data_IF_035411679232
#
_entry.id   IF_035411679232
#
_cell.length_a   1.000
_cell.length_b   1.000
_cell.length_c   1.000
_cell.angle_alpha   90.00
_cell.angle_beta   90.00
_cell.angle_gamma   90.00
#
_symmetry.space_group_name_H-M   'P 1'
#
loop_
_entity.id
_entity.type
_entity.pdbx_description
1 polymer ?
#
# COMPACT_ATOMS: atom_id res chain seq x y z
N UNK A 1 10.47 -5.22 26.80
CA UNK A 1 10.24 -5.05 25.83
C UNK A 1 9.19 -6.35 25.13
N UNK A 2 7.97 -5.98 24.82
CA UNK A 2 6.95 -6.76 24.37
C UNK A 2 7.23 -7.24 22.87
N UNK A 3 7.34 -8.23 22.41
CA UNK A 3 7.37 -8.35 20.70
C UNK A 3 6.15 -8.91 20.14
N UNK A 4 5.89 -8.11 19.35
CA UNK A 4 4.56 -8.44 18.57
C UNK A 4 4.90 -8.81 16.99
N UNK A 5 4.73 -10.04 16.17
CA UNK A 5 5.09 -10.44 15.04
C UNK A 5 3.47 -10.08 13.89
N UNK A 6 4.23 -9.04 12.38
CA UNK A 6 3.18 -8.50 11.57
C UNK A 6 3.68 -8.94 10.49
N UNK A 7 2.78 -9.22 9.49
CA UNK A 7 2.71 -9.58 8.12
C UNK A 7 2.73 -8.55 7.70
N UNK A 8 3.93 -8.03 6.53
CA UNK A 8 3.92 -6.73 6.26
C UNK A 8 4.18 -7.16 4.46
N UNK A 9 3.96 -6.14 4.12
CA UNK A 9 4.30 -5.86 2.44
C UNK A 9 4.96 -4.76 1.81
N UNK A 10 5.77 -5.15 1.08
CA UNK A 10 6.53 -4.02 0.26
C UNK A 10 6.38 -3.88 -0.97
N UNK A 11 5.98 -2.72 -2.18
CA UNK A 11 5.85 -2.79 -3.33
C UNK A 11 6.75 -1.50 -4.00
N UNK A 12 7.37 -2.28 -4.94
CA UNK A 12 8.36 -1.67 -6.03
C UNK A 12 7.71 -1.28 -7.18
N UNK A 13 7.56 0.12 -7.02
CA UNK A 13 7.21 1.23 -7.44
C UNK A 13 7.50 1.35 -9.10
N UNK A 14 9.06 1.16 -8.98
CA UNK A 14 9.62 0.93 -10.28
C UNK A 14 9.20 -0.12 -11.09
N UNK A 15 8.55 -0.77 -10.60
CA UNK A 15 7.81 -2.06 -11.74
C UNK A 15 7.06 -2.41 -11.95
N UNK A 16 5.89 -1.43 -11.21
CA UNK A 16 4.33 -1.27 -11.77
C UNK A 16 4.25 -0.53 -13.21
N UNK A 17 4.06 -1.62 -13.82
CA UNK A 17 3.30 -1.58 -15.15
C UNK A 17 1.81 -0.65 -15.17
N UNK A 18 1.05 -0.67 -14.20
CA UNK A 18 -0.45 -0.53 -14.08
C UNK A 18 -1.19 -1.23 -14.83
N UNK A 19 -1.04 -2.65 -14.76
CA UNK A 19 -1.84 -3.19 -15.54
C UNK A 19 -3.25 -3.76 -14.83
N UNK A 20 -3.46 -3.15 -13.67
CA UNK A 20 -4.77 -2.89 -12.75
C UNK A 20 -5.23 -4.87 -12.19
N UNK A 21 -4.12 -5.65 -12.91
CA UNK A 21 -4.49 -6.99 -12.41
C UNK A 21 -4.76 -7.27 -10.99
N UNK A 22 -3.79 -6.41 -10.17
CA UNK A 22 -3.93 -6.69 -8.57
C UNK A 22 -5.45 -6.16 -8.48
N UNK A 23 -5.64 -5.12 -8.93
CA UNK A 23 -7.25 -4.83 -8.60
C UNK A 23 -8.23 -5.87 -8.65
N UNK A 24 -8.22 -5.87 -10.05
CA UNK A 24 -9.38 -6.70 -10.85
C UNK A 24 -9.47 -7.99 -9.98
N UNK A 25 -8.36 -8.80 -9.37
CA UNK A 25 -8.23 -10.01 -9.02
C UNK A 25 -8.68 -10.09 -7.42
N UNK A 26 -8.70 -8.87 -6.48
CA UNK A 26 -8.62 -8.17 -5.74
C UNK A 26 -10.28 -8.08 -5.32
N UNK A 27 -11.06 -7.32 -6.39
CA UNK A 27 -12.25 -6.83 -6.55
C UNK A 27 -12.91 -8.36 -6.63
N UNK A 28 -12.48 -9.05 -7.64
CA UNK A 28 -13.74 -10.49 -7.94
C UNK A 28 -13.62 -11.53 -6.78
N UNK A 29 -12.72 -11.57 -5.87
CA UNK A 29 -12.18 -12.41 -5.05
C UNK A 29 -12.76 -11.89 -4.07
N UNK A 30 -12.94 -10.28 -3.68
CA UNK A 30 -13.28 -9.84 -2.27
C UNK A 30 -14.64 -8.84 -2.15
N UNK A 31 -14.44 -8.28 -3.68
CA UNK A 31 -16.06 -7.27 -3.65
C UNK A 31 -17.09 -7.18 -4.40
N UNK A 32 -17.18 -8.22 -5.33
CA UNK A 32 -17.66 -8.30 -6.31
C UNK A 32 -18.86 -8.97 -6.07
N UNK A 33 -20.02 -8.01 -5.74
CA UNK A 33 -21.13 -8.70 -4.71
C UNK A 33 -21.80 -7.24 -3.94
N UNK A 34 -23.07 -7.61 -3.82
CA UNK A 34 -24.04 -6.08 -3.89
C UNK A 34 -23.37 -5.78 -2.75
N UNK A 35 -23.41 -3.96 -2.82
CA UNK A 35 -23.72 -3.11 -1.45
C UNK A 35 -21.90 -2.84 -1.34
N UNK A 36 -21.10 -3.65 -2.20
CA UNK A 36 -19.65 -3.79 -2.50
C UNK A 36 -19.03 -3.00 -3.64
N UNK A 37 -19.82 -3.14 -5.07
CA UNK A 37 -19.84 -2.62 -6.25
C UNK A 37 -18.59 -1.03 -6.21
N UNK A 38 -18.95 -0.59 -5.35
CA UNK A 38 -18.14 0.91 -5.80
C UNK A 38 -16.57 0.72 -4.75
N UNK A 39 -16.36 -0.50 -4.02
CA UNK A 39 -15.43 -0.83 -3.12
C UNK A 39 -14.12 -1.26 -3.93
N UNK A 40 -12.94 -0.75 -3.90
CA UNK A 40 -11.68 -1.51 -4.29
C UNK A 40 -10.86 -1.46 -2.94
N UNK A 41 -10.37 -2.54 -2.70
CA UNK A 41 -9.44 -2.92 -1.43
C UNK A 41 -8.39 -2.75 -1.68
N UNK A 42 -7.79 -3.00 -3.02
CA UNK A 42 -6.65 -2.26 -3.77
C UNK A 42 -6.94 -1.71 -5.23
N UNK A 43 -6.46 -0.67 -5.15
CA UNK A 43 -6.55 0.12 -6.65
C UNK A 43 -5.29 0.42 -6.88
N UNK A 44 -5.09 0.87 -8.14
CA UNK A 44 -3.45 1.47 -8.52
C UNK A 44 -4.25 2.86 -9.38
N UNK A 45 -3.09 3.81 -8.57
CA UNK A 45 -3.85 5.38 -9.19
C UNK A 45 -2.28 6.02 -9.69
N UNK A 46 -2.72 6.69 -10.79
CA UNK A 46 -1.39 7.58 -11.60
C UNK A 46 -1.46 8.03 -10.64
N UNK A 47 -0.34 8.96 -10.48
CA UNK A 47 0.43 9.80 -10.14
C UNK A 47 1.32 10.81 -10.88
N UNK A 48 1.50 12.07 -10.51
CA UNK A 48 0.42 13.06 -10.11
C UNK A 48 -1.51 12.64 -10.90
N UNK A 49 -1.94 12.94 -9.61
CA UNK A 49 -3.52 12.78 -9.96
C UNK A 49 -4.20 12.85 -8.63
N UNK A 50 -5.35 12.77 -8.68
CA UNK A 50 -6.36 12.79 -8.10
C UNK A 50 -6.53 11.54 -6.57
N UNK A 51 -6.55 10.19 -7.23
CA UNK A 51 -6.53 9.24 -6.91
C UNK A 51 -8.06 8.81 -6.83
N UNK A 52 -8.11 7.85 -5.41
CA UNK A 52 -9.49 7.43 -5.18
C UNK A 52 -9.50 7.25 -3.42
N UNK A 53 -10.63 7.43 -2.92
CA UNK A 53 -11.48 8.71 -3.34
C UNK A 53 -10.52 9.95 -3.61
N UNK A 54 -11.27 10.91 -4.44
CA UNK A 54 -10.60 11.95 -5.32
C UNK A 54 -10.01 12.71 -3.36
N UNK A 55 -8.90 13.16 -4.14
CA UNK A 55 -7.82 13.68 -3.17
C UNK A 55 -7.54 13.25 -1.63
N UNK A 56 -7.72 12.44 -1.76
CA UNK A 56 -7.88 11.88 -0.28
C UNK A 56 -6.70 12.11 0.35
N UNK A 57 -6.07 12.72 -0.09
CA UNK A 57 -4.94 13.07 0.89
C UNK A 57 -5.38 14.60 1.49
N UNK A 58 -6.08 15.44 0.96
CA UNK A 58 -6.04 16.55 1.57
C UNK A 58 -7.04 16.07 2.97
N UNK A 59 -5.86 16.40 3.78
CA UNK A 59 -6.36 15.88 5.46
C UNK A 59 -7.13 17.06 5.97
N UNK A 60 -7.00 18.47 5.57
CA UNK A 60 -7.19 19.44 5.99
C UNK A 60 -9.17 19.26 5.42
N UNK A 61 -9.49 18.78 4.09
CA UNK A 61 -10.60 17.88 4.23
C UNK A 61 -11.24 16.92 5.09
N UNK A 62 -10.75 15.94 4.75
CA UNK A 62 -10.86 14.12 5.15
C UNK A 62 -10.39 14.49 6.65
N UNK A 63 -9.48 15.02 7.53
CA UNK A 63 -9.34 14.49 8.56
C UNK A 63 -9.00 13.52 9.29
N UNK A 64 -7.98 12.69 8.70
CA UNK A 64 -7.57 11.31 9.03
C UNK A 64 -6.48 11.15 10.10
N UNK A 65 -6.65 9.90 10.46
CA UNK A 65 -4.78 10.12 11.07
C UNK A 65 -5.04 10.58 12.78
N UNK A 66 -3.85 10.72 13.37
CA UNK A 66 -3.49 11.39 14.07
C UNK A 66 -3.09 12.77 14.28
N UNK A 67 -3.51 13.26 15.13
CA UNK A 67 -2.19 14.80 15.52
C UNK A 67 -2.29 14.80 17.06
N UNK A 68 -1.03 15.68 17.02
CA UNK A 68 -0.07 16.22 18.38
C UNK A 68 -1.39 17.15 19.00
N UNK A 69 -2.04 16.95 20.35
CA UNK A 69 -2.54 18.09 20.92
C UNK A 69 -1.54 19.02 21.99
N UNK A 70 -1.89 20.32 22.52
CA UNK A 70 -0.89 20.83 22.99
C UNK A 70 0.12 20.16 24.12
N UNK A 71 -0.27 19.21 24.53
CA UNK A 71 0.35 18.07 25.67
C UNK A 71 1.49 17.52 24.94
N UNK A 72 1.36 17.65 23.55
CA UNK A 72 2.34 16.38 22.45
C UNK A 72 1.89 14.71 22.84
N UNK A 73 0.56 14.70 23.26
CA UNK A 73 -0.07 13.66 23.26
C UNK A 73 -0.67 13.49 22.12
N UNK A 74 -0.98 12.11 21.43
CA UNK A 74 -1.70 11.20 20.30
C UNK A 74 -3.61 11.98 20.32
N UNK A 75 -4.00 12.34 19.86
CA UNK A 75 -5.67 12.66 19.61
C UNK A 75 -5.98 12.25 18.25
N UNK A 76 -7.07 11.83 17.77
CA UNK A 76 -7.61 11.55 16.78
C UNK A 76 -7.71 12.80 15.98
N UNK A 77 -7.48 12.90 15.06
CA UNK A 77 -8.04 14.20 14.13
C UNK A 77 -9.61 14.32 13.74
N UNK A 78 -10.08 13.37 14.01
CA UNK A 78 -11.23 13.63 13.36
C UNK A 78 -12.26 14.04 15.03
N UNK A 79 -11.16 14.70 15.75
CA UNK A 79 -12.16 15.10 17.34
C UNK A 79 -12.39 14.01 18.22
N UNK A 80 -12.25 14.70 19.29
CA UNK A 80 -12.53 14.24 20.26
C UNK A 80 -13.87 12.99 20.85
N UNK A 81 -14.03 12.28 22.11
CA UNK A 81 -15.00 11.26 22.10
C UNK A 81 -16.54 12.11 22.13
N UNK A 82 -16.52 12.90 22.41
CA UNK A 82 -18.09 13.55 22.53
C UNK A 82 -18.31 14.27 21.15
N UNK A 83 -17.24 15.09 20.37
CA UNK A 83 -17.57 15.17 19.33
C UNK A 83 -17.95 14.55 18.11
N UNK A 84 -17.24 12.70 18.51
CA UNK A 84 -17.49 11.67 17.68
C UNK A 84 -19.10 11.33 17.84
N UNK A 85 -19.75 11.41 19.12
CA UNK A 85 -20.77 10.93 19.64
C UNK A 85 -21.94 12.41 18.80
N UNK A 86 -21.73 13.25 18.86
CA UNK A 86 -22.25 14.44 18.17
C UNK A 86 -22.65 14.09 16.56
N UNK A 87 -21.52 13.11 16.11
CA UNK A 87 -21.66 13.33 14.73
C UNK A 87 -21.80 11.90 14.13
N UNK A 88 -22.68 11.05 14.90
CA UNK A 88 -23.30 9.74 15.18
C UNK A 88 -24.42 9.62 13.53
N UNK A 89 -24.85 10.93 13.06
CA UNK A 89 -25.55 10.79 12.24
C UNK A 89 -25.22 11.84 11.12
N UNK A 90 -24.06 12.49 11.25
CA UNK A 90 -23.18 12.92 10.07
C UNK A 90 -21.87 13.47 10.18
N UNK A 91 -21.26 12.36 8.88
CA UNK A 91 -20.06 12.69 8.92
C UNK A 91 -19.28 13.45 7.98
N UNK A 92 -19.35 14.96 8.17
CA UNK A 92 -18.74 16.01 7.14
C UNK A 92 -17.67 15.47 6.61
N UNK A 93 -16.47 14.52 6.80
CA UNK A 93 -14.96 14.31 6.60
C UNK A 93 -15.39 12.95 6.23
N UNK A 94 -17.09 12.22 6.05
CA UNK A 94 -16.48 11.24 5.33
C UNK A 94 -16.99 10.99 3.71
N UNK A 95 -16.02 10.67 2.66
CA UNK A 95 -16.18 10.58 1.01
C UNK A 95 -17.70 10.15 1.02
N UNK A 96 -18.20 10.77 0.24
CA UNK A 96 -19.67 10.26 -0.43
C UNK A 96 -19.23 9.91 -1.59
N UNK A 97 -20.13 9.16 -2.27
CA UNK A 97 -20.50 8.01 -3.46
C UNK A 97 -20.03 9.00 -4.43
N UNK A 98 -19.88 10.32 -4.39
CA UNK A 98 -19.45 11.26 -5.65
C UNK A 98 -17.91 11.15 -5.72
N UNK A 99 -17.60 11.17 -4.68
CA UNK A 99 -15.69 10.97 -4.60
C UNK A 99 -15.38 9.78 -4.30
N UNK A 100 -16.04 8.75 -4.69
CA UNK A 100 -15.42 7.48 -5.46
C UNK A 100 -16.23 7.49 -7.07
N UNK A 101 -15.47 6.82 -7.94
CA UNK A 101 -15.74 6.35 -9.04
C UNK A 101 -17.12 6.11 -8.77
N UNK A 102 -18.10 6.36 -10.17
CA UNK A 102 -19.28 5.35 -9.91
C UNK A 102 -19.70 4.03 -10.72
N UNK A 103 -19.30 3.16 -9.96
CA UNK A 103 -19.41 1.34 -10.20
C UNK A 103 -20.36 1.79 -11.58
N UNK A 104 -19.80 0.95 -12.66
CA UNK A 104 -20.39 0.47 -14.17
C UNK A 104 -20.02 -0.84 -14.46
N UNK A 105 -21.36 -1.25 -15.46
CA UNK A 105 -20.69 -2.91 -15.77
C UNK A 105 -21.27 -2.26 -17.60
N UNK A 106 -20.77 -2.76 -18.60
CA UNK A 106 -21.09 -3.09 -20.26
C UNK A 106 -22.60 -3.91 -20.31
N UNK A 107 -23.10 -3.24 -20.98
CA UNK A 107 -24.50 -4.20 -21.34
C UNK A 107 -24.50 -5.46 -21.87
N UNK A 108 -23.90 -5.93 -21.47
CA UNK A 108 -23.78 -7.33 -22.27
C UNK A 108 -24.99 -8.19 -22.53
N UNK A 109 -25.76 -7.94 -22.00
CA UNK A 109 -27.11 -8.96 -22.94
C UNK A 109 -27.72 -7.90 -23.84
N UNK A 110 -27.09 -6.93 -24.67
CA UNK A 110 -27.12 -6.43 -26.08
C UNK A 110 -26.25 -7.02 -27.06
N UNK A 111 -25.27 -7.18 -26.31
CA UNK A 111 -24.24 -7.81 -27.23
C UNK A 111 -24.55 -9.23 -27.31
N UNK A 112 -25.13 -9.93 -26.13
CA UNK A 112 -25.52 -11.03 -26.31
C UNK A 112 -26.20 -11.95 -27.06
N UNK A 113 -27.46 -11.06 -27.25
CA UNK A 113 -28.70 -11.10 -27.76
C UNK A 113 -28.90 -10.12 -29.06
N UNK A 114 -27.75 -9.59 -29.41
CA UNK A 114 -27.96 -8.57 -30.59
C UNK A 114 -27.47 -9.15 -31.62
N UNK A 115 -28.88 -9.37 -32.97
CA UNK A 115 -29.06 -9.88 -33.67
C UNK A 115 -27.45 -9.62 -34.89
N UNK A 116 -27.31 -10.42 -35.92
CA UNK A 116 -26.13 -10.35 -37.22
C UNK A 116 -26.82 -9.29 -38.06
N UNK A 117 -26.82 -8.43 -37.58
CA UNK A 117 -27.39 -7.35 -38.50
C UNK A 117 -26.19 -6.27 -38.90
N UNK A 118 -26.10 -5.67 -40.07
CA UNK A 118 -25.10 -4.62 -40.33
C UNK A 118 -23.98 -3.97 -39.54
N UNK A 119 -25.25 -3.25 -38.43
CA UNK A 119 -24.74 -2.47 -37.49
C UNK A 119 -24.69 -3.63 -36.28
N UNK A 120 -23.30 -3.28 -35.80
CA UNK A 120 -22.87 -4.33 -34.52
C UNK A 120 -23.20 -3.36 -33.31
N UNK A 121 -23.92 -4.11 -32.56
CA UNK A 121 -24.08 -3.38 -31.23
C UNK A 121 -22.88 -3.05 -30.49
N UNK A 122 -22.96 -1.65 -29.60
CA UNK A 122 -21.84 -1.13 -29.14
C UNK A 122 -22.32 -1.31 -27.60
N UNK A 123 -20.96 -1.76 -26.72
CA UNK A 123 -21.34 -1.89 -25.75
C UNK A 123 -21.15 -0.68 -24.64
N UNK A 124 -21.95 -0.40 -24.51
CA UNK A 124 -22.25 1.11 -23.67
C UNK A 124 -22.42 0.42 -22.07
N UNK A 125 -21.59 1.68 -21.18
CA UNK A 125 -21.30 1.32 -19.78
C UNK A 125 -22.45 1.87 -19.42
N UNK A 126 -22.74 1.04 -18.13
CA UNK A 126 -24.13 1.01 -17.16
C UNK A 126 -23.66 1.53 -15.93
N UNK A 127 -24.41 2.49 -15.38
CA UNK A 127 -24.39 2.27 -13.61
C UNK A 127 -24.82 1.26 -13.12
N UNK A 128 -24.04 0.77 -12.05
CA UNK A 128 -24.11 -0.58 -11.20
C UNK A 128 -25.43 0.27 -10.40
N UNK A 129 -25.13 1.75 -9.78
CA UNK A 129 -26.35 2.49 -9.32
C UNK A 129 -27.91 2.66 -9.71
N UNK A 130 -27.38 4.00 -10.87
CA UNK A 130 -28.73 4.30 -11.50
C UNK A 130 -28.89 3.96 -12.53
N UNK A 131 -28.40 2.34 -12.67
CA UNK A 131 -29.03 1.58 -14.20
C UNK A 131 -29.03 2.20 -15.35
N UNK A 132 -28.76 3.38 -15.26
CA UNK A 132 -29.11 3.93 -16.94
C UNK A 132 -27.52 3.87 -17.61
N UNK A 133 -27.45 4.40 -18.91
CA UNK A 133 -26.60 4.70 -19.91
C UNK A 133 -25.47 5.07 -19.33
N UNK A 134 -24.17 5.27 -19.12
CA UNK A 134 -23.29 6.20 -18.83
C UNK A 134 -21.91 6.47 -19.67
N UNK A 135 -21.33 7.82 -19.53
CA UNK A 135 -20.32 7.80 -20.73
C UNK A 135 -18.95 8.02 -18.96
N UNK A 136 -18.16 6.89 -19.47
CA UNK A 136 -17.04 6.64 -18.49
C UNK A 136 -15.73 7.87 -19.16
N UNK A 137 -15.71 8.66 -18.20
CA UNK A 137 -14.46 9.64 -18.15
C UNK A 137 -13.74 9.43 -17.16
N UNK A 138 -13.68 8.60 -16.74
CA UNK A 138 -12.51 8.31 -15.49
C UNK A 138 -13.15 6.98 -14.46
N UNK A 139 -12.19 6.27 -14.07
CA UNK A 139 -12.49 5.30 -12.98
C UNK A 139 -11.81 5.26 -12.46
N UNK A 140 -11.49 3.83 -10.62
CA UNK A 140 -10.60 3.88 -9.50
C UNK A 140 -9.47 3.61 -10.22
N UNK A 141 -9.01 3.14 -11.52
CA UNK A 141 -7.95 2.60 -12.61
C UNK A 141 -8.00 3.18 -13.71
N UNK A 142 -8.56 3.68 -14.06
CA UNK A 142 -8.80 4.56 -15.53
C UNK A 142 -8.83 5.85 -15.38
N UNK A 143 -7.78 6.31 -14.65
CA UNK A 143 -7.85 8.04 -14.62
C UNK A 143 -6.44 8.09 -15.58
N UNK A 144 -7.50 7.81 -16.73
CA UNK A 144 -6.80 7.81 -18.27
C UNK A 144 -6.21 9.50 -18.45
N UNK A 145 -6.62 10.37 -18.53
CA UNK A 145 -5.65 11.18 -18.38
C UNK A 145 -3.60 10.97 -17.81
N UNK A 146 -3.44 9.82 -18.49
CA UNK A 146 -2.35 9.43 -17.90
C UNK A 146 -0.49 10.31 -18.71
N UNK A 147 -1.45 11.57 -19.32
CA UNK A 147 -0.15 12.25 -20.22
C UNK A 147 -0.60 13.56 -19.17
N UNK A 148 -1.03 13.94 -17.96
CA UNK A 148 -0.84 15.19 -17.02
C UNK A 148 -1.83 15.66 -17.80
N UNK A 149 -2.70 15.44 -17.66
CA UNK A 149 -4.03 16.09 -17.77
C UNK A 149 -4.91 16.80 -16.91
N UNK A 150 -6.23 17.87 -16.83
CA UNK A 150 -6.61 18.15 -15.82
C UNK A 150 -6.77 17.60 -14.49
N UNK A 151 -6.35 16.33 -14.03
CA UNK A 151 -6.66 15.54 -12.75
C UNK A 151 -5.40 15.58 -12.25
N UNK A 152 -4.10 15.72 -13.16
CA UNK A 152 -2.41 15.73 -12.61
C UNK A 152 -2.65 17.05 -12.11
N UNK A 153 -3.20 18.04 -12.14
CA UNK A 153 -3.05 19.70 -11.46
C UNK A 153 -4.07 19.77 -10.63
N UNK A 154 -4.84 19.06 -10.11
CA UNK A 154 -5.82 18.58 -9.03
C UNK A 154 -4.91 17.78 -7.84
N UNK A 155 -3.82 17.27 -8.49
CA UNK A 155 -3.25 17.17 -7.67
C UNK A 155 -2.47 17.32 -6.03
N UNK A 156 -2.69 16.96 -4.60
CA UNK A 156 -2.22 17.83 -3.68
C UNK A 156 -1.26 17.91 -3.17
N UNK A 157 -0.41 17.56 -3.62
CA UNK A 157 1.23 17.30 -3.40
C UNK A 157 1.89 18.18 -4.68
N UNK A 158 0.95 18.26 -5.77
CA UNK A 158 2.03 19.23 -6.89
C UNK A 158 1.23 20.55 -6.17
N UNK A 159 0.31 20.53 -5.82
CA UNK A 159 -0.13 22.33 -5.29
C UNK A 159 0.51 22.94 -4.64
N UNK A 160 1.06 22.08 -3.62
CA UNK A 160 1.75 22.17 -1.90
C UNK A 160 3.66 22.86 -2.86
N UNK A 161 3.46 22.55 -4.07
CA UNK A 161 5.00 22.70 -4.75
C UNK A 161 5.07 23.57 -5.42
N UNK A 162 3.87 24.51 -5.76
CA UNK A 162 3.18 25.71 -6.59
C UNK A 162 3.45 25.21 -8.22
N UNK A 163 2.75 26.44 -8.72
CA UNK A 163 2.06 25.96 -9.87
C UNK A 163 3.39 25.61 -11.24
N UNK A 164 4.13 26.40 -11.00
CA UNK A 164 5.17 26.38 -12.30
C UNK A 164 6.22 25.50 -12.34
N UNK A 165 5.98 24.78 -11.29
CA UNK A 165 6.34 23.11 -11.22
C UNK A 165 5.86 22.05 -12.43
N UNK A 166 4.72 22.22 -11.87
CA UNK A 166 3.67 21.28 -13.10
C UNK A 166 3.67 21.51 -14.08
N UNK A 167 4.29 22.52 -15.00
CA UNK A 167 4.26 22.05 -16.38
C UNK A 167 5.60 21.48 -16.83
N UNK A 168 6.57 21.87 -16.45
CA UNK A 168 7.89 21.33 -16.36
C UNK A 168 8.29 19.03 -16.15
N UNK A 169 6.88 19.19 -15.51
CA UNK A 169 7.12 17.80 -14.77
C UNK A 169 6.12 16.58 -15.70
N UNK A 170 4.98 17.52 -16.20
CA UNK A 170 3.75 16.91 -16.81
C UNK A 170 4.11 15.66 -17.87
N UNK A 171 5.05 15.94 -18.96
CA UNK A 171 5.54 15.27 -20.06
C UNK A 171 6.61 14.52 -19.53
N UNK A 172 7.21 14.43 -17.97
CA UNK A 172 8.05 13.40 -17.68
C UNK A 172 8.13 12.73 -16.68
N UNK A 173 7.42 12.85 -15.58
CA UNK A 173 7.17 12.05 -14.55
C UNK A 173 5.52 11.74 -14.29
N UNK A 174 5.57 10.41 -14.54
CA UNK A 174 4.00 9.18 -14.49
C UNK A 174 4.43 8.35 -13.94
N UNK A 175 4.07 7.90 -12.66
CA UNK A 175 3.97 6.91 -12.01
C UNK A 175 2.74 6.29 -11.30
N UNK A 176 2.36 4.87 -11.45
CA UNK A 176 1.75 4.03 -10.95
C UNK A 176 1.68 4.00 -8.76
N UNK A 177 0.55 4.17 -8.53
CA UNK A 177 0.83 4.14 -7.08
C UNK A 177 -0.07 2.89 -6.44
N UNK A 178 -0.10 1.52 -6.69
CA UNK A 178 -0.93 0.70 -5.87
C UNK A 178 -1.06 0.92 -4.64
N UNK A 179 -2.56 1.27 -4.06
CA UNK A 179 -3.05 1.42 -2.58
C UNK A 179 -3.69 0.04 -1.98
N UNK A 180 -3.54 -0.24 -1.20
CA UNK A 180 -4.54 -0.84 -0.23
C UNK A 180 -4.34 -0.76 1.42
N UNK A 181 -4.93 -1.16 2.14
CA UNK A 181 -5.03 -1.34 3.62
C UNK A 181 -3.94 -1.44 4.35
N UNK A 182 -3.21 -0.74 4.84
CA UNK A 182 -1.68 -0.42 5.47
C UNK A 182 -1.69 -1.47 6.53
N UNK A 183 -2.93 -1.68 7.35
CA UNK A 183 -2.95 -2.47 8.64
C UNK A 183 -1.57 -2.33 9.44
N UNK A 184 -1.90 -1.21 9.74
CA UNK A 184 -1.20 0.28 10.50
C UNK A 184 -0.62 -0.78 11.88
N UNK A 185 0.55 -0.20 12.31
CA UNK A 185 0.57 -0.58 13.89
C UNK A 185 0.12 0.47 14.87
N UNK A 186 -0.22 1.98 14.46
CA UNK A 186 -1.00 2.51 15.37
C UNK A 186 -2.37 3.08 14.58
N UNK A 187 -3.31 1.96 14.54
CA UNK A 187 -4.83 2.32 13.45
C UNK A 187 -5.36 3.22 13.96
N UNK A 188 -5.42 4.37 13.70
CA UNK A 188 -6.46 5.73 13.83
C UNK A 188 -7.97 4.95 13.80
N UNK A 189 -8.54 4.08 13.25
CA UNK A 189 -9.52 3.34 12.86
C UNK A 189 -10.05 2.27 13.47
N UNK A 190 -9.24 1.73 14.45
CA UNK A 190 -9.30 1.27 15.52
C UNK A 190 -9.42 2.10 16.69
N UNK A 191 -9.17 2.27 16.77
CA UNK A 191 -8.80 3.95 18.13
C UNK A 191 -10.65 4.80 17.70
N UNK A 192 -10.68 4.82 16.61
CA UNK A 192 -12.29 5.46 16.39
C UNK A 192 -13.27 4.60 16.67
N UNK A 193 -13.27 3.40 16.69
CA UNK A 193 -14.39 2.28 16.67
C UNK A 193 -14.93 2.34 18.00
N UNK A 194 -16.15 2.87 18.11
CA UNK A 194 -16.86 2.82 19.55
C UNK A 194 -17.37 1.55 20.01
N UNK A 195 -17.94 0.54 19.12
CA UNK A 195 -17.81 -0.92 19.67
C UNK A 195 -16.91 -1.82 19.68
N UNK A 196 -15.36 -1.61 19.39
CA UNK A 196 -14.61 -2.91 19.36
C UNK A 196 -14.58 -3.38 17.77
N UNK A 197 -15.78 -3.19 17.03
CA UNK A 197 -15.76 -4.06 15.81
C UNK A 197 -14.36 -3.72 15.04
N UNK A 198 -13.48 -2.66 14.89
CA UNK A 198 -12.44 -2.78 14.42
C UNK A 198 -11.79 -3.35 15.03
N UNK A 199 -10.36 -3.93 15.13
CA UNK A 199 -9.22 -4.97 16.26
C UNK A 199 -8.23 -4.93 15.24
N UNK A 200 -6.83 -5.26 15.55
CA UNK A 200 -5.61 -6.12 14.94
C UNK A 200 -5.37 -7.60 15.73
N UNK A 201 -5.23 -8.02 14.68
CA UNK A 201 -5.38 -9.72 15.23
C UNK A 201 -3.88 -9.83 16.13
N UNK A 202 -3.57 -10.42 16.81
CA UNK A 202 -2.30 -10.71 17.87
C UNK A 202 -1.40 -11.42 16.84
N UNK A 203 -1.35 -12.45 16.11
CA UNK A 203 -1.08 -13.53 15.32
C UNK A 203 -0.20 -13.25 14.45
N UNK A 204 -0.74 -12.06 13.46
CA UNK A 204 -0.41 -11.62 12.40
C UNK A 204 -0.18 -10.34 11.78
N UNK A 205 -0.66 -9.40 13.03
CA UNK A 205 -0.82 -7.79 13.08
C UNK A 205 -1.81 -7.76 11.90
N UNK A 206 -2.60 -8.37 11.37
CA UNK A 206 -4.16 -7.74 10.30
C UNK A 206 -4.73 -7.12 10.93
N UNK A 207 -5.05 -5.74 10.75
CA UNK A 207 -6.35 -4.99 11.31
C UNK A 207 -8.18 -5.39 10.11
N UNK A 208 -8.92 -6.21 11.57
CA UNK A 208 -10.08 -6.51 10.94
C UNK A 208 -11.33 -5.96 11.34
N UNK A 209 -12.74 -6.09 10.69
CA UNK A 209 -13.86 -5.68 11.32
C UNK A 209 -14.58 -6.80 11.76
N UNK A 210 -14.99 -7.13 12.40
CA UNK A 210 -15.96 -8.18 13.09
C UNK A 210 -17.10 -8.00 12.52
N UNK A 211 -17.60 -8.33 11.35
CA UNK A 211 -19.08 -8.14 10.84
C UNK A 211 -20.39 -8.38 12.24
N UNK A 212 -20.30 -9.12 12.94
CA UNK A 212 -21.24 -9.42 14.46
C UNK A 212 -21.26 -8.33 15.43
N UNK A 213 -20.04 -7.54 15.24
CA UNK A 213 -20.04 -6.68 16.36
C UNK A 213 -20.02 -4.81 15.53
N UNK A 214 -19.82 -5.07 14.66
CA UNK A 214 -20.02 -3.96 13.63
C UNK A 214 -21.59 -3.24 14.02
N UNK A 215 -21.44 -2.07 14.04
CA UNK A 215 -22.96 -1.54 14.28
C UNK A 215 -22.72 0.18 13.29
N UNK A 216 -22.33 -0.36 11.93
CA UNK A 216 -22.69 0.99 11.03
C UNK A 216 -22.22 2.05 11.19
N UNK A 217 -21.78 2.73 12.43
CA UNK A 217 -21.62 4.03 13.41
C UNK A 217 -20.56 5.22 12.07
N UNK A 218 -19.83 4.59 10.97
CA UNK A 218 -19.08 4.28 10.23
C UNK A 218 -17.90 5.40 10.96
N UNK A 219 -17.64 5.96 11.97
CA UNK A 219 -16.38 6.68 12.52
C UNK A 219 -15.49 6.17 11.82
N UNK A 220 -15.23 4.71 11.59
CA UNK A 220 -13.63 4.43 10.96
C UNK A 220 -13.26 5.02 9.75
N UNK A 221 -14.07 5.24 8.63
CA UNK A 221 -14.36 5.63 7.31
C UNK A 221 -13.56 7.51 7.39
N UNK A 222 -13.73 7.91 8.18
CA UNK A 222 -13.24 9.29 7.72
C UNK A 222 -11.96 9.36 8.93
N UNK A 223 -11.87 7.98 9.68
CA UNK A 223 -10.70 8.40 10.96
C UNK A 223 -9.34 7.63 9.91
N UNK A 224 -9.54 6.74 8.84
CA UNK A 224 -8.81 6.24 7.93
C UNK A 224 -8.28 7.43 7.12
N UNK A 225 -6.53 7.55 7.30
CA UNK A 225 -6.18 9.05 6.79
C UNK A 225 -6.06 8.26 5.08
N UNK A 226 -5.68 7.62 4.41
CA UNK A 226 -5.59 6.44 3.70
C UNK A 226 -6.80 6.51 2.73
N UNK A 227 -8.35 6.25 3.32
CA UNK A 227 -9.62 6.33 3.25
C UNK A 227 -9.49 4.53 2.50
N UNK A 228 -8.95 3.90 2.97
CA UNK A 228 -9.23 2.29 2.57
C UNK A 228 -10.53 1.55 3.74
N UNK A 229 -11.09 2.42 4.48
CA UNK A 229 -12.68 1.36 4.73
C UNK A 229 -13.37 2.35 4.22
N UNK A 230 -14.31 0.95 3.59
CA UNK A 230 -15.61 1.52 2.87
C UNK A 230 -16.98 0.97 4.08
N UNK A 231 -17.77 1.18 2.97
CA UNK A 231 -19.18 1.24 4.01
C UNK A 231 -20.11 0.34 3.00
N UNK A 232 -20.48 -0.43 3.38
CA UNK A 232 -21.24 -1.84 2.74
C UNK A 232 -22.99 -0.92 3.35
N UNK A 233 -23.40 -0.32 2.12
CA UNK A 233 -24.95 0.39 2.37
C UNK A 233 -26.22 -0.95 2.35
N UNK A 234 -25.66 -1.51 1.85
CA UNK A 234 -26.84 -3.24 1.71
C UNK A 234 -27.00 -3.65 3.30
N UNK A 235 -25.69 -3.92 3.65
CA UNK A 235 -25.23 -4.34 4.79
C UNK A 235 -25.71 -3.58 5.96
N UNK A 236 -25.10 -2.59 5.77
CA UNK A 236 -25.28 -1.42 6.86
C UNK A 236 -23.59 -1.88 8.03
N UNK A 237 -22.52 -2.27 6.98
CA UNK A 237 -21.73 -2.50 7.72
C UNK A 237 -19.91 -2.29 7.26
N UNK A 238 -19.22 -1.67 8.04
CA UNK A 238 -18.03 -1.18 7.56
C UNK A 238 -17.10 -2.43 6.87
N UNK A 239 -16.09 -2.39 6.35
CA UNK A 239 -15.39 -3.54 4.87
C UNK A 239 -14.31 -3.04 4.59
N UNK A 240 -13.07 -3.26 4.81
CA UNK A 240 -11.66 -2.99 4.57
C UNK A 240 -11.36 -4.31 3.65
N UNK A 241 -10.08 -3.94 3.53
CA UNK A 241 -9.18 -4.75 2.65
C UNK A 241 -8.75 -5.84 4.24
N UNK A 242 -9.11 -7.23 3.83
CA UNK A 242 -8.33 -8.45 4.75
C UNK A 242 -7.02 -9.19 5.08
N UNK A 243 -6.53 -8.19 4.35
CA UNK A 243 -4.89 -8.35 3.64
C UNK A 243 -4.85 -10.24 3.58
N UNK A 244 -5.95 -10.98 2.59
CA UNK A 244 -6.36 -11.98 2.48
C UNK A 244 -5.34 -13.59 3.78
N UNK A 245 -6.20 -12.90 4.82
CA UNK A 245 -5.94 -13.47 5.92
C UNK A 245 -6.24 -14.80 6.03
N UNK A 246 -7.11 -15.57 5.18
CA UNK A 246 -7.25 -16.98 5.20
C UNK A 246 -6.18 -17.55 4.05
N UNK A 247 -5.77 -17.18 3.24
CA UNK A 247 -4.41 -18.12 2.51
C UNK A 247 -3.22 -16.98 3.14
N UNK A 248 -2.70 -16.30 3.91
CA UNK A 248 -1.84 -15.88 4.41
C UNK A 248 -1.61 -17.32 5.95
N UNK A 249 -3.19 -17.94 6.10
CA UNK A 249 -3.50 -18.97 7.06
C UNK A 249 -2.69 -20.54 6.63
N UNK A 250 -2.68 -20.04 5.31
CA UNK A 250 -2.53 -21.48 4.20
C UNK A 250 -1.02 -21.23 3.84
N UNK A 251 -0.72 -20.60 4.05
CA UNK A 251 0.90 -19.61 3.93
C UNK A 251 1.03 -19.93 1.99
N UNK A 252 -0.20 -18.78 1.80
CA UNK A 252 -0.59 -18.23 0.15
C UNK A 252 -0.39 -16.77 0.80
N UNK A 253 0.23 -15.89 -0.67
CA UNK A 253 0.50 -14.64 -0.61
C UNK A 253 -0.94 -14.06 -0.61
N UNK A 254 -1.03 -12.53 -0.05
CA UNK A 254 -2.21 -12.01 -0.88
C UNK A 254 -2.45 -12.29 -2.54
N UNK A 255 -4.19 -12.59 -3.07
CA UNK A 255 -4.30 -12.55 -4.47
C UNK A 255 -3.52 -11.50 -5.07
N UNK A 256 -3.34 -10.16 -4.56
CA UNK A 256 -2.93 -8.85 -5.18
C UNK A 256 -1.15 -9.43 -5.26
N UNK A 257 -0.58 -9.81 -4.62
CA UNK A 257 0.60 -9.97 -4.49
C UNK A 257 1.27 -11.13 -5.59
N UNK A 258 0.26 -12.04 -5.49
CA UNK A 258 0.52 -13.77 -6.47
C UNK A 258 0.15 -12.92 -7.48
N UNK A 259 -0.48 -12.39 -7.90
CA UNK A 259 -1.27 -11.98 -9.60
C UNK A 259 -0.59 -10.97 -9.69
N UNK A 260 0.23 -10.25 -9.29
CA UNK A 260 0.79 -8.97 -9.73
C UNK A 260 2.14 -8.99 -11.03
N UNK A 261 1.29 -9.03 -12.19
CA UNK A 261 2.14 -9.51 -13.10
C UNK A 261 4.07 -8.85 -13.22
N UNK A 262 4.00 -7.42 -12.59
CA UNK A 262 5.53 -6.87 -12.50
C UNK A 262 6.18 -7.82 -11.61
N UNK A 263 5.85 -8.83 -10.73
CA UNK A 263 6.48 -9.29 -9.63
C UNK A 263 6.98 -8.12 -8.96
N UNK A 264 6.35 -6.90 -7.98
CA UNK A 264 6.66 -6.05 -7.54
C UNK A 264 6.31 -5.74 -6.14
N UNK A 265 5.63 -7.04 -5.41
CA UNK A 265 5.36 -7.30 -4.17
C UNK A 265 6.21 -7.84 -3.69
N UNK A 266 6.24 -8.04 -2.27
CA UNK A 266 7.50 -8.53 -1.21
C UNK A 266 6.36 -9.14 -0.09
N UNK A 267 6.17 -10.04 0.56
CA UNK A 267 5.84 -10.08 1.71
C UNK A 267 6.65 -11.06 2.65
N UNK A 268 6.49 -10.64 3.75
CA UNK A 268 7.50 -11.04 4.75
C UNK A 268 7.16 -10.68 6.11
N UNK A 269 7.20 -11.42 7.22
CA UNK A 269 7.71 -10.85 8.68
C UNK A 269 7.98 -10.14 9.16
N UNK A 270 7.47 -9.09 9.37
CA UNK A 270 8.44 -8.17 10.74
C UNK A 270 8.32 -8.15 12.17
N UNK A 271 9.14 -8.20 13.26
CA UNK A 271 9.15 -8.07 14.22
C UNK A 271 9.10 -6.64 14.76
N UNK A 272 8.49 -5.94 16.04
CA UNK A 272 8.54 -4.46 16.55
C UNK A 272 8.09 -4.79 18.02
N UNK A 273 9.16 -4.31 18.81
CA UNK A 273 8.74 -3.74 20.09
C UNK A 273 7.29 -2.89 19.92
N UNK A 274 6.53 -3.46 20.56
CA UNK A 274 4.77 -2.88 21.09
C UNK A 274 5.03 -2.28 22.10
N UNK A 275 5.69 -1.65 22.94
CA UNK A 275 5.95 -1.00 24.40
C UNK A 275 6.01 0.66 23.58
N UNK A 276 6.47 0.87 22.33
CA UNK A 276 7.21 1.86 21.89
C UNK A 276 6.34 2.95 20.74
N UNK A 277 5.37 1.58 20.41
CA UNK A 277 4.23 2.28 19.18
C UNK A 277 4.29 3.57 19.31
N UNK A 278 3.39 3.73 20.58
CA UNK A 278 2.55 5.09 21.18
C UNK A 278 3.82 6.29 21.45
N UNK A 279 4.90 5.85 21.98
CA UNK A 279 5.99 6.94 21.42
C UNK A 279 6.55 7.60 20.69
N UNK A 280 6.56 6.40 19.56
CA UNK A 280 7.24 6.67 18.08
C UNK A 280 6.42 7.30 17.20
N UNK A 281 5.08 7.08 17.08
CA UNK A 281 3.63 7.65 16.82
C UNK A 281 3.90 9.38 17.21
N UNK A 282 3.92 9.48 18.60
CA UNK A 282 4.08 10.90 18.87
C UNK A 282 5.13 11.74 19.01
N UNK A 283 6.13 11.03 17.98
CA UNK A 283 7.26 11.95 17.66
C UNK A 283 6.75 13.45 17.29
N UNK A 284 7.73 14.69 17.95
CA UNK A 284 7.36 15.72 17.83
C UNK A 284 7.01 16.27 16.53
N UNK A 285 8.62 16.07 15.40
CA UNK A 285 9.44 16.48 13.88
C UNK A 285 8.50 15.23 13.37
N UNK A 286 7.37 15.94 12.13
CA UNK A 286 7.01 14.91 11.37
C UNK A 286 8.08 13.98 10.52
N UNK A 287 9.17 14.81 10.43
CA UNK A 287 10.18 14.44 9.38
C UNK A 287 11.41 13.30 10.01
N UNK A 288 10.76 12.87 11.09
CA UNK A 288 11.89 12.21 11.93
C UNK A 288 10.84 10.30 12.61
N UNK A 289 9.20 11.11 12.31
CA UNK A 289 8.60 9.72 12.37
C UNK A 289 9.10 8.61 11.33
N UNK A 290 9.86 8.55 10.05
CA UNK A 290 10.23 7.79 9.35
C UNK A 290 10.93 6.59 10.24
N UNK A 291 12.20 7.54 10.38
CA UNK A 291 13.63 6.78 11.18
C UNK A 291 12.94 6.17 12.42
N UNK A 292 12.57 6.82 13.05
CA UNK A 292 11.37 6.14 14.32
C UNK A 292 10.64 4.61 14.48
N UNK A 293 9.89 4.84 12.98
CA UNK A 293 9.13 4.11 12.67
C UNK A 293 10.22 2.68 11.90
N UNK A 294 11.31 2.70 11.54
CA UNK A 294 12.64 1.78 11.46
C UNK A 294 13.12 1.37 12.02
N UNK A 295 13.32 2.26 13.21
CA UNK A 295 13.83 2.26 14.70
C UNK A 295 13.05 1.03 15.64
N UNK A 296 11.48 1.07 15.14
CA UNK A 296 10.63 0.25 16.07
C UNK A 296 10.83 -1.34 15.64
N UNK A 297 11.34 -1.17 14.43
CA UNK A 297 11.34 -2.76 13.60
C UNK A 297 12.54 -3.67 14.11
N UNK A 298 12.61 -4.55 14.98
CA UNK A 298 13.43 -5.35 15.62
C UNK A 298 14.48 -6.47 14.65
N UNK A 299 15.76 -6.47 14.92
CA UNK A 299 16.17 -7.34 14.13
C UNK A 299 16.39 -8.92 14.29
N UNK A 300 15.67 -9.55 13.79
CA UNK A 300 15.35 -11.01 13.66
C UNK A 300 16.01 -12.19 14.07
N UNK A 301 17.65 -11.65 14.33
CA UNK A 301 19.01 -12.47 13.88
C UNK A 301 19.57 -12.39 15.24
N UNK A 302 19.07 -11.12 16.16
CA UNK A 302 19.30 -10.71 17.56
C UNK A 302 19.03 -11.56 18.52
N UNK A 303 20.32 -12.38 19.19
CA UNK A 303 19.74 -13.39 20.28
C UNK A 303 18.55 -12.96 21.63
N UNK A 304 18.63 -11.64 21.78
CA UNK A 304 17.60 -11.28 22.60
C UNK A 304 16.13 -10.89 22.14
N UNK A 305 16.06 -10.61 21.19
CA UNK A 305 15.08 -10.61 20.32
C UNK A 305 14.49 -11.88 20.00
N UNK A 306 15.20 -12.22 19.75
CA UNK A 306 14.27 -14.23 19.69
C UNK A 306 14.60 -14.90 21.01
N UNK A 307 14.68 -14.42 22.08
CA UNK A 307 14.39 -14.84 23.44
C UNK A 307 13.16 -14.23 24.04
N UNK A 308 13.03 -13.03 23.39
CA UNK A 308 11.79 -12.57 23.46
C UNK A 308 10.35 -12.38 23.29
N UNK A 309 10.93 -13.02 21.64
CA UNK A 309 9.81 -13.55 20.47
C UNK A 309 8.92 -14.82 21.29
N UNK A 310 9.89 -15.79 21.44
CA UNK A 310 9.95 -17.30 22.63
C UNK A 310 9.39 -17.03 23.68
N UNK A 311 9.70 -16.19 24.49
CA UNK A 311 9.00 -15.50 26.22
C UNK A 311 7.28 -15.54 25.60
N UNK A 312 7.02 -14.28 24.26
CA UNK A 312 5.84 -14.24 23.74
C UNK A 312 4.85 -15.10 22.95
N UNK A 313 5.66 -16.12 23.06
CA UNK A 313 4.78 -17.43 22.38
C UNK A 313 4.91 -17.78 20.62
N UNK A 314 5.84 -16.82 20.47
CA UNK A 314 5.92 -16.65 18.77
C UNK A 314 6.83 -18.15 18.12
N UNK A 315 6.26 -18.84 17.48
CA UNK A 315 6.46 -19.85 17.07
C UNK A 315 8.18 -19.91 16.28
N UNK A 316 8.61 -21.02 16.23
CA UNK A 316 9.63 -21.08 15.36
C UNK A 316 9.94 -21.07 13.93
N UNK A 317 8.62 -21.52 13.27
CA UNK A 317 8.17 -20.98 12.09
C UNK A 317 8.23 -19.23 11.91
N UNK A 318 7.78 -18.68 12.60
CA UNK A 318 7.67 -16.84 12.65
C UNK A 318 8.98 -16.26 12.82
N UNK A 319 10.10 -16.91 13.77
CA UNK A 319 11.21 -16.67 13.54
C UNK A 319 12.01 -16.83 12.44
N UNK A 320 12.09 -17.48 11.73
CA UNK A 320 12.23 -18.34 11.11
C UNK A 320 12.17 -17.84 9.71
N UNK A 321 10.74 -16.91 9.44
CA UNK A 321 10.04 -16.07 8.39
C UNK A 321 10.30 -15.01 8.84
N UNK A 322 10.75 -14.33 9.93
CA UNK A 322 11.04 -12.73 9.97
C UNK A 322 12.67 -13.06 9.63
N UNK A 323 13.78 -13.63 9.97
CA UNK A 323 14.77 -13.78 9.33
C UNK A 323 14.88 -14.28 7.98
N UNK A 324 14.33 -14.80 6.92
CA UNK A 324 14.46 -14.59 5.92
C UNK A 324 13.76 -13.58 4.77
N UNK A 325 12.71 -12.77 5.99
CA UNK A 325 11.79 -11.48 5.31
C UNK A 325 12.05 -10.73 4.54
N UNK A 326 11.69 -10.69 3.28
CA UNK A 326 12.13 -9.67 2.21
C UNK A 326 12.01 -8.09 2.62
N UNK A 327 10.74 -8.14 3.03
CA UNK A 327 10.10 -6.72 3.84
C UNK A 327 11.49 -6.37 5.04
N UNK A 328 11.96 -7.26 5.95
CA UNK A 328 12.57 -6.56 6.90
C UNK A 328 14.00 -5.99 5.96
N UNK A 329 14.49 -7.38 4.99
CA UNK A 329 16.06 -6.60 4.23
C UNK A 329 15.65 -5.43 3.73
N UNK A 330 14.42 -5.22 2.68
CA UNK A 330 14.23 -3.91 1.98
C UNK A 330 14.21 -2.88 3.26
N UNK A 331 13.02 -2.88 4.34
CA UNK A 331 13.11 -1.49 4.68
C UNK A 331 14.10 -1.54 6.24
N UNK A 332 14.74 -2.44 6.50
CA UNK A 332 15.71 -2.13 7.92
C UNK A 332 17.08 -2.84 7.07
N UNK A 333 17.36 -3.53 6.69
CA UNK A 333 18.89 -3.83 6.38
C UNK A 333 19.35 -3.03 5.35
N UNK A 334 18.51 -2.72 3.75
CA UNK A 334 18.95 -1.81 3.34
C UNK A 334 18.57 -0.68 3.37
N UNK A 335 17.06 -0.11 3.96
CA UNK A 335 16.85 0.88 4.11
C UNK A 335 16.12 1.61 2.52
N UNK A 336 15.43 0.56 1.48
CA UNK A 336 15.35 1.34 0.41
C UNK A 336 13.77 1.71 0.26
N UNK A 337 12.92 0.97 1.09
CA UNK A 337 11.66 0.58 1.47
C UNK A 337 11.14 2.09 2.57
N UNK A 338 10.29 3.19 2.05
CA UNK A 338 9.73 4.07 2.53
C UNK A 338 7.98 3.32 3.18
N UNK A 339 7.64 4.04 3.93
CA UNK A 339 5.89 4.53 4.36
C UNK A 339 4.83 5.51 3.38
N UNK A 340 4.19 5.25 3.39
CA UNK A 340 2.71 6.19 2.44
C UNK A 340 2.68 6.98 3.57
N UNK A 341 3.31 8.55 3.60
CA UNK A 341 2.30 9.69 4.82
C UNK A 341 2.62 9.28 5.89
N UNK A 342 3.61 9.62 6.32
CA UNK A 342 4.31 8.80 7.95
C UNK A 342 4.01 10.38 9.10
N UNK A 343 3.85 11.11 8.41
CA UNK A 343 3.02 12.14 9.08
C UNK A 343 1.29 12.25 9.51
N UNK A 344 0.92 11.05 9.01
CA UNK A 344 -0.24 10.91 9.62
C UNK A 344 -0.68 9.83 11.13
N UNK A 345 0.72 9.54 10.94
CA UNK A 345 1.44 8.67 12.65
C UNK A 345 0.47 7.82 12.75
N UNK A 346 0.17 6.71 11.78
CA UNK A 346 -0.78 5.75 12.02
C UNK A 346 0.72 4.61 11.83
N UNK A 347 1.88 4.56 11.57
CA UNK A 347 3.14 3.88 11.43
C UNK A 347 2.25 2.50 10.49
N UNK A 348 2.47 2.96 8.98
CA UNK A 348 1.93 2.09 7.88
C UNK A 348 2.60 0.98 8.15
N UNK A 349 2.18 -0.26 7.62
CA UNK A 349 3.03 -1.36 7.57
C UNK A 349 2.82 -2.07 5.97
N UNK A 350 2.60 -1.18 4.94
CA UNK A 350 3.03 -1.30 3.55
C UNK A 350 3.63 -0.14 3.37
N UNK A 351 5.04 -0.81 2.58
CA UNK A 351 6.31 0.10 2.18
C UNK A 351 6.06 0.31 0.75
N UNK A 352 7.16 1.04 0.25
CA UNK A 352 7.03 1.26 -0.96
C UNK A 352 8.52 1.77 -1.33
N UNK A 353 9.44 1.09 -1.82
CA UNK A 353 10.67 1.18 -2.81
C UNK A 353 9.77 2.34 -4.08
N UNK A 354 10.47 3.54 -3.62
CA UNK A 354 10.09 4.54 -4.60
C UNK A 354 10.46 4.21 -6.04
N UNK A 355 9.79 5.02 -7.21
CA UNK A 355 10.38 4.78 -8.56
C UNK A 355 11.67 5.98 -9.10
N UNK A 356 12.39 4.97 -9.88
CA UNK A 356 13.41 5.75 -10.50
C UNK A 356 12.99 6.45 -12.26
N UNK A 357 13.44 7.94 -12.38
CA UNK A 357 13.12 8.18 -13.61
C UNK A 357 13.80 7.40 -14.58
N UNK A 358 12.93 7.39 -15.81
CA UNK A 358 13.33 6.59 -16.96
C UNK A 358 14.66 7.34 -17.59
N UNK A 359 14.70 8.41 -17.47
CA UNK A 359 15.76 9.13 -17.90
C UNK A 359 17.12 8.87 -16.88
N UNK A 360 17.72 8.06 -15.95
CA UNK A 360 18.70 8.15 -15.40
C UNK A 360 18.91 6.75 -16.31
N UNK A 361 18.05 6.12 -17.18
CA UNK A 361 18.79 4.83 -17.67
C UNK A 361 19.53 5.27 -19.22
N UNK A 362 19.19 6.49 -19.22
CA UNK A 362 20.13 7.08 -20.65
C UNK A 362 21.24 8.03 -20.57
N UNK A 363 21.92 7.71 -18.98
CA UNK A 363 23.08 8.24 -18.73
C UNK A 363 24.10 7.50 -18.91
N UNK A 364 24.65 7.39 -20.49
CA UNK A 364 25.99 6.52 -20.64
C UNK A 364 27.37 6.56 -20.32
N UNK A 365 27.88 5.95 -20.29
CA UNK A 365 29.15 5.19 -19.25
C UNK A 365 30.17 6.28 -19.11
N UNK A 366 30.17 7.82 -19.03
CA UNK A 366 31.43 8.41 -19.27
C UNK A 366 30.69 9.56 -18.18
N UNK A 367 29.38 9.74 -17.62
CA UNK A 367 28.69 10.85 -16.20
C UNK A 367 28.52 10.15 -15.64
N UNK A 368 29.57 11.34 -14.34
CA UNK A 368 28.87 10.70 -12.97
C UNK A 368 27.77 11.17 -12.94
N UNK A 369 27.28 9.78 -12.01
CA UNK A 369 25.44 10.32 -11.21
C UNK A 369 25.32 11.10 -11.04
N UNK A 370 24.14 11.81 -11.40
CA UNK A 370 23.96 13.37 -11.24
C UNK A 370 23.58 13.50 -9.65
N UNK A 371 23.73 13.60 -8.88
CA UNK A 371 23.36 14.13 -7.55
C UNK A 371 21.84 14.01 -7.53
N UNK A 372 21.18 13.51 -6.56
CA UNK A 372 19.77 13.18 -6.31
C UNK A 372 18.98 14.41 -6.50
N UNK A 373 19.48 15.45 -6.57
CA UNK A 373 18.55 16.69 -6.53
C UNK A 373 18.81 17.16 -8.43
N UNK A 374 20.07 16.90 -8.91
CA UNK A 374 20.16 16.93 -10.38
C UNK A 374 19.53 16.01 -11.38
N UNK A 375 18.58 14.71 -10.76
CA UNK A 375 17.91 14.27 -11.11
C UNK A 375 16.47 14.45 -11.46
N UNK A 376 15.84 14.90 -12.72
CA UNK A 376 14.46 15.23 -13.26
C UNK A 376 13.69 14.09 -12.34
N UNK A 377 13.52 13.55 -11.32
CA UNK A 377 12.55 12.84 -10.06
C UNK A 377 12.05 14.17 -9.39
N UNK A 378 10.89 14.62 -9.27
CA UNK A 378 10.77 15.69 -8.74
C UNK A 378 10.78 15.03 -6.97
N UNK A 379 12.18 14.94 -6.73
CA UNK A 379 12.79 14.11 -5.05
C UNK A 379 11.40 15.22 -3.99
N UNK A 380 11.46 16.21 -4.19
CA UNK A 380 10.44 17.64 -3.44
C UNK A 380 8.62 16.45 -3.35
N UNK A 381 8.47 16.18 -4.53
CA UNK A 381 7.19 15.12 -4.78
C UNK A 381 7.08 13.90 -4.37
N UNK A 382 7.83 13.11 -4.10
CA UNK A 382 7.79 12.11 -3.63
C UNK A 382 8.43 12.13 -2.00
N UNK A 383 9.02 13.08 -1.56
CA UNK A 383 9.36 13.28 -0.25
C UNK A 383 8.17 13.45 0.43
N UNK A 384 7.39 14.54 -0.04
CA UNK A 384 5.38 14.74 0.44
C UNK A 384 4.82 13.16 0.88
N UNK A 385 5.23 12.74 -0.46
CA UNK A 385 4.50 10.90 -0.41
C UNK A 385 4.80 10.16 0.86
N UNK A 386 6.24 10.02 0.99
CA UNK A 386 7.06 9.16 1.36
C UNK A 386 7.64 9.72 2.51
N UNK A 387 8.26 10.68 2.92
CA UNK A 387 8.91 10.81 3.90
C UNK A 387 8.88 11.98 4.59
N UNK A 388 7.18 12.45 4.60
CA UNK A 388 6.73 13.76 5.69
C UNK A 388 7.41 15.00 4.68
N UNK A 389 7.87 14.92 4.09
CA UNK A 389 8.73 16.57 2.89
C UNK A 389 10.27 16.42 3.27
N UNK A 390 10.71 15.20 3.79
CA UNK A 390 12.20 14.85 4.29
C UNK A 390 12.78 14.40 2.41
N UNK A 391 13.60 15.27 2.07
CA UNK A 391 14.20 15.21 0.66
C UNK A 391 15.53 14.29 1.24
N UNK A 392 16.49 14.61 2.05
CA UNK A 392 17.47 13.79 2.32
C UNK A 392 17.27 12.39 2.71
N UNK A 393 16.47 11.78 2.94
CA UNK A 393 15.86 10.68 3.32
C UNK A 393 15.65 10.16 1.99
N UNK A 394 14.56 10.80 0.99
CA UNK A 394 14.39 9.97 -0.14
C UNK A 394 15.94 10.14 -1.10
N UNK A 395 16.32 10.89 -1.21
CA UNK A 395 17.75 11.16 -1.84
C UNK A 395 18.60 9.81 -1.21
N UNK A 396 18.82 9.62 0.09
CA UNK A 396 19.65 8.37 0.17
C UNK A 396 19.20 7.03 -0.01
N UNK A 397 17.94 7.28 -0.27
CA UNK A 397 16.94 5.99 -0.37
C UNK A 397 17.02 5.58 -1.99
N UNK A 398 16.73 6.59 -2.95
CA UNK A 398 16.99 6.57 -4.21
C UNK A 398 18.70 6.34 -4.70
N UNK A 399 19.57 6.90 -4.17
CA UNK A 399 21.12 7.18 -4.35
C UNK A 399 21.25 4.99 -3.90
N UNK A 400 21.09 4.85 -2.69
CA UNK A 400 20.96 3.02 -2.76
C UNK A 400 20.29 2.38 -4.19
N UNK A 401 19.55 2.81 -4.26
CA UNK A 401 18.78 2.14 -5.19
C UNK A 401 19.39 1.76 -6.66
N UNK A 402 20.25 3.16 -6.72
CA UNK A 402 20.83 3.28 -8.18
C UNK A 402 22.51 2.88 -7.89
N UNK A 403 22.98 3.07 -6.84
CA UNK A 403 24.28 1.80 -6.50
C UNK A 403 24.15 0.65 -6.51
N UNK A 404 23.21 -0.11 -6.59
CA UNK A 404 22.80 -1.25 -6.93
C UNK A 404 22.70 -1.65 -8.24
N UNK A 405 22.30 -0.66 -9.17
CA UNK A 405 22.27 -0.73 -10.55
C UNK A 405 23.40 -0.53 -11.15
N UNK A 406 24.21 0.38 -10.35
CA UNK A 406 25.48 0.65 -11.03
C UNK A 406 26.49 -0.56 -10.90
N UNK A 407 26.33 -0.82 -9.93
CA UNK A 407 27.53 -2.16 -9.27
C UNK A 407 27.05 -3.22 -9.60
N UNK A 408 26.10 -3.84 -10.45
CA UNK A 408 25.73 -4.82 -11.13
C UNK A 408 25.95 -4.27 -12.66
N UNK A 409 26.26 -2.96 -13.11
CA UNK A 409 26.52 -2.92 -14.74
C UNK A 409 27.80 -3.14 -14.49
N UNK A 410 28.43 -2.34 -13.36
CA UNK A 410 30.50 -2.62 -13.62
C UNK A 410 30.57 -4.23 -13.61
N UNK A 411 29.84 -4.45 -12.58
CA UNK A 411 30.59 -5.75 -12.56
C UNK A 411 30.07 -7.08 -13.69
N UNK A 412 29.02 -6.56 -14.82
CA UNK A 412 28.80 -7.43 -16.46
C UNK A 412 29.23 -6.63 -17.26
N UNK A 413 30.28 -5.74 -16.77
CA UNK A 413 31.18 -4.87 -18.38
C UNK A 413 32.51 -5.45 -17.74
N UNK A 414 32.94 -5.55 -16.59
CA UNK A 414 34.14 -5.65 -16.19
C UNK A 414 35.17 -4.50 -15.66
N UNK A 415 33.88 -3.26 -15.61
CA UNK A 415 35.13 -1.66 -15.22
C UNK A 415 34.96 -2.49 -13.67
N UNK A 416 35.96 -0.81 -13.30
CA UNK A 416 36.32 -1.17 -11.93
C UNK A 416 34.97 -0.85 -10.66
N UNK A 417 35.41 -1.15 -10.05
CA UNK A 417 34.55 -0.27 -8.61
C UNK A 417 33.84 0.50 -8.67
N UNK A 418 32.77 0.75 -8.06
CA UNK A 418 31.90 2.50 -7.70
C UNK A 418 33.40 3.09 -7.39
N UNK A 419 33.29 4.56 -7.99
CA UNK A 419 33.94 5.62 -7.89
C UNK A 419 33.93 6.48 -6.92
N UNK A 420 32.34 6.48 -6.21
CA UNK A 420 31.81 7.30 -4.83
C UNK A 420 31.89 6.69 -3.34
N UNK A 421 31.94 7.12 -2.37
CA UNK A 421 31.15 6.26 -1.73
C UNK A 421 29.84 5.68 -1.29
N UNK A 422 29.74 4.21 -1.18
CA UNK A 422 28.88 3.54 -0.95
C UNK A 422 27.96 3.44 0.05
N UNK A 423 27.00 3.22 0.43
CA UNK A 423 27.40 2.86 2.00
C UNK A 423 26.98 1.02 2.11
N UNK A 424 26.18 0.69 0.89
CA UNK A 424 25.87 -0.85 0.94
C UNK A 424 27.41 -1.50 0.49
N UNK A 425 27.35 -2.67 1.20
CA UNK A 425 28.27 -4.04 0.82
C UNK A 425 28.01 -4.38 -0.59
N UNK A 426 29.06 -4.75 -1.31
CA UNK A 426 28.53 -5.61 -2.19
C UNK A 426 28.04 -6.76 -2.34
N UNK A 427 27.78 -7.35 -1.26
CA UNK A 427 27.21 -8.46 -0.93
C UNK A 427 25.85 -8.07 -0.65
N UNK A 428 25.47 -6.65 -0.06
CA UNK A 428 24.05 -6.25 -0.13
C UNK A 428 23.51 -5.45 -1.67
N UNK A 429 24.11 -5.47 -2.23
CA UNK A 429 23.49 -4.97 -3.82
C UNK A 429 23.73 -6.14 -4.05
N UNK A 430 24.01 -6.67 -4.13
CA UNK A 430 23.89 -8.01 -5.33
C UNK A 430 22.98 -8.75 -4.45
N UNK A 431 22.63 -8.88 -3.43
CA UNK A 431 21.20 -9.72 -2.28
C UNK A 431 19.81 -8.69 -3.07
N UNK A 432 20.42 -7.28 -2.61
CA UNK A 432 19.26 -6.27 -3.18
C UNK A 432 18.86 -6.81 -4.71
N UNK A 433 19.99 -6.65 -5.96
CA UNK A 433 19.50 -7.45 -7.04
C UNK A 433 18.42 -8.56 -7.59
N UNK A 434 19.43 -9.39 -6.69
CA UNK A 434 18.32 -10.93 -6.68
C UNK A 434 16.56 -10.92 -6.62
N UNK A 435 16.93 -9.72 -5.55
CA UNK A 435 15.42 -9.77 -4.82
C UNK A 435 14.67 -9.29 -5.91
N UNK A 436 15.12 -7.54 -5.77
CA UNK A 436 14.16 -6.60 -7.00
C UNK A 436 14.03 -6.40 -8.40
N UNK A 437 15.25 -7.32 -8.63
CA UNK A 437 15.42 -7.78 -10.24
C UNK A 437 15.15 -8.81 -10.66
N UNK A 438 15.35 -9.60 -10.06
CA UNK A 438 15.16 -11.78 -10.40
C UNK A 438 13.85 -12.16 -9.62
N UNK A 439 13.09 -11.44 -8.39
CA UNK A 439 12.19 -11.22 -8.02
C UNK A 439 11.21 -12.83 -8.20
N UNK A 440 12.06 -14.12 -7.36
CA UNK A 440 11.79 -15.45 -7.34
C UNK A 440 10.75 -15.63 -6.71
N UNK A 441 9.85 -16.30 -7.01
CA UNK A 441 8.85 -16.70 -6.10
C UNK A 441 9.03 -17.05 -4.36
N UNK A 442 9.66 -17.66 -4.13
CA UNK A 442 10.53 -17.67 -2.57
C UNK A 442 10.72 -16.86 -1.75
N UNK A 443 11.71 -15.88 -3.01
CA UNK A 443 12.32 -14.65 -1.95
C UNK A 443 11.25 -13.34 -2.11
N UNK A 444 10.28 -13.49 -2.44
CA UNK A 444 9.14 -12.56 -2.43
C UNK A 444 8.43 -12.98 -1.51
N UNK A 445 8.09 -14.35 -1.39
CA UNK A 445 6.66 -14.70 -0.35
C UNK A 445 7.36 -15.17 0.84
N UNK A 446 7.99 -15.07 1.95
CA UNK A 446 8.15 -15.65 3.15
C UNK A 446 6.71 -15.66 4.28
N UNK A 447 5.58 -16.21 4.10
CA UNK A 447 4.93 -16.43 4.73
C UNK A 447 5.18 -17.61 5.71
N UNK A 448 4.37 -17.57 7.09
CA UNK A 448 5.04 -18.32 7.87
C UNK A 448 3.63 -19.34 8.00
N UNK A 449 3.87 -20.64 8.09
CA UNK A 449 2.61 -21.79 7.66
C UNK A 449 3.10 -22.41 9.14
N UNK A 450 1.81 -23.23 9.60
CA UNK A 450 1.91 -24.13 10.64
C UNK A 450 1.29 -25.30 10.18
N UNK A 451 0.96 -25.12 8.86
CA UNK A 451 0.24 -26.28 8.16
C UNK A 451 1.23 -27.09 6.78
N UNK A 452 1.96 -27.82 7.39
CA UNK A 452 2.64 -28.52 6.18
C UNK A 452 1.97 -29.08 5.26
N UNK A 453 1.72 -27.99 4.43
CA UNK A 453 0.58 -28.18 3.02
C UNK A 453 1.86 -28.37 1.83
N UNK A 454 2.09 -29.75 1.22
CA UNK A 454 3.31 -29.78 0.11
C UNK A 454 2.73 -28.86 -0.74
N UNK A 455 3.62 -28.64 -1.92
CA UNK A 455 4.07 -27.75 -2.94
C UNK A 455 2.83 -28.42 -4.13
N UNK A 456 2.52 -29.67 -3.88
CA UNK A 456 1.21 -30.38 -4.58
C UNK A 456 -0.17 -30.09 -4.00
N UNK A 457 -0.31 -30.10 -2.62
CA UNK A 457 -1.04 -30.24 -1.87
C UNK A 457 -1.84 -28.62 -2.41
N UNK A 458 -0.67 -27.61 -2.10
CA UNK A 458 -1.03 -26.13 -2.69
C UNK A 458 -1.82 -26.00 -4.22
N UNK A 459 -0.79 -26.63 -4.75
CA UNK A 459 -1.53 -26.51 -6.40
C UNK A 459 -2.70 -27.32 -6.66
N UNK A 460 -2.91 -28.50 -6.21
CA UNK A 460 -4.13 -29.05 -5.91
C UNK A 460 -5.28 -28.10 -5.12
N UNK A 461 -4.82 -27.20 -4.27
CA UNK A 461 -6.02 -25.94 -3.57
C UNK A 461 -6.66 -25.00 -4.22
N UNK A 462 -5.21 -24.77 -5.59
CA UNK A 462 -5.31 -23.69 -6.09
C UNK A 462 -6.30 -24.26 -7.57
N UNK A 463 -6.17 -25.48 -8.06
CA UNK A 463 -6.55 -26.05 -9.02
C UNK A 463 -7.92 -26.29 -9.28
N UNK A 464 -8.56 -26.77 -7.48
CA UNK A 464 -9.97 -27.57 -7.53
C UNK A 464 -10.90 -26.69 -6.58
N UNK A 465 -10.01 -25.36 -6.31
CA UNK A 465 -11.28 -23.89 -5.58
C UNK A 465 -11.49 -22.96 -6.26
N UNK A 466 -10.64 -22.96 -7.62
CA UNK A 466 -10.55 -21.68 -8.17
C UNK A 466 -10.01 -20.08 -7.16
N UNK A 467 -10.90 -19.24 -7.42
CA UNK A 467 -10.67 -18.33 -6.60
C UNK A 467 -11.59 -18.00 -5.34
N UNK A 468 -12.34 -18.78 -5.07
CA UNK A 468 -13.61 -19.41 -4.28
C UNK A 468 -12.90 -19.26 -2.58
N UNK A 469 -13.73 -18.76 -2.02
CA UNK A 469 -13.85 -19.29 -0.57
C UNK A 469 -13.84 -20.60 -0.05
N UNK A 470 -12.62 -21.42 0.73
CA UNK A 470 -12.61 -23.13 0.57
C UNK A 470 -13.76 -23.97 1.57
N UNK A 471 -14.54 -23.07 1.75
CA UNK A 471 -15.96 -23.40 2.70
C UNK A 471 -17.18 -22.46 2.38
N UNK A 472 -18.19 -22.83 2.41
CA UNK A 472 -19.67 -22.03 1.69
C UNK A 472 -19.93 -21.18 2.90
N UNK A 473 -19.06 -20.82 3.36
CA UNK A 473 -19.32 -19.91 4.54
C UNK A 473 -18.69 -18.65 4.71
N UNK A 474 -18.27 -18.48 3.49
CA UNK A 474 -18.14 -16.60 3.01
C UNK A 474 -19.56 -15.60 3.14
N UNK A 475 -20.24 -15.91 3.80
CA UNK A 475 -21.36 -14.93 3.48
C UNK A 475 -21.15 -13.84 4.52
#
# INVERSE_FOLDING_TARGET
MKIKAQVSMVLNLDKCLGCHTCSITCKNTWTNREGAEYMYFNNVETRPGVGYPRNWEDQEKWKGGWTLDNSGNLALSTGSKTNRLMKLFFHPEQPELKDYFEPWTYDYETLIHGGRKNNQPVARPRSLVTKQKMEVTWGPNWDDDLAGGQHARSDVNLTKMGQDIVFDYEEVFMRYLPRLCNHCLNPACVAACPSGAIYKRDEDGVVLVSQDVCRGWRHCVPSCPYKKIFYNWETNKAEKCVFCYPRLENGLPQICAETCVGRMRYVGVVFYDMDKVEEMAATKNEQDIYENTVELILDPHDPEVIKAAREEGISEAWIKAAQKSPVYKLVKEWGVALPLHPEYRTLPMVWYVPPLSPILQRVTSDVYLPDAHEMRVPVQYLANLFTAGNTEILARTLQRVLDMREYMRRRETGDGPIDHNVELTEDQMYGMYKLLALSKYNDRFVIPSDVKVSREGRLEMQQNRGFACPTGGCQ
#
